data_IF_572976720694
#
_entry.id   IF_572976720694
#
_cell.length_a   1.000
_cell.length_b   1.000
_cell.length_c   1.000
_cell.angle_alpha   90.00
_cell.angle_beta   90.00
_cell.angle_gamma   90.00
#
_symmetry.space_group_name_H-M   'P 1'
#
loop_
_entity.id
_entity.type
_entity.pdbx_description
1 polymer ?
2 non-polymer ?
3 water ?
#
# COMPACT_ATOMS: atom_id res chain seq x y z
N UNK A 24 12.93 3.00 15.69
CA UNK A 24 11.66 3.02 16.41
C UNK A 24 10.58 3.68 15.56
N UNK A 25 11.00 4.53 14.62
CA UNK A 25 10.06 5.17 13.70
C UNK A 25 10.03 4.41 12.37
N UNK A 26 11.14 3.76 12.06
CA UNK A 26 11.30 3.06 10.80
C UNK A 26 11.49 1.56 10.97
N UNK A 27 11.11 0.82 9.94
CA UNK A 27 11.33 -0.60 9.87
C UNK A 27 12.77 -0.85 9.43
N UNK A 28 13.53 -1.56 10.24
CA UNK A 28 14.94 -1.78 9.93
C UNK A 28 15.14 -2.55 8.63
N UNK A 29 14.21 -3.45 8.31
CA UNK A 29 14.34 -4.26 7.10
C UNK A 29 14.19 -3.46 5.81
N UNK A 30 13.05 -2.79 5.65
CA UNK A 30 12.73 -2.09 4.40
C UNK A 30 13.18 -0.63 4.38
N UNK A 31 13.47 -0.08 5.55
CA UNK A 31 13.75 1.34 5.66
C UNK A 31 12.51 2.22 5.64
N UNK A 32 11.33 1.60 5.61
CA UNK A 32 10.10 2.38 5.59
C UNK A 32 9.64 2.67 7.01
N UNK A 33 8.76 3.66 7.16
CA UNK A 33 8.14 3.90 8.46
C UNK A 33 7.45 2.64 8.93
N UNK A 34 7.42 2.42 10.24
CA UNK A 34 6.67 1.29 10.76
C UNK A 34 5.23 1.70 11.04
N UNK A 35 4.41 0.72 11.40
CA UNK A 35 2.98 0.92 11.53
C UNK A 35 2.63 1.98 12.59
N UNK A 36 3.23 1.86 13.76
CA UNK A 36 2.90 2.75 14.86
C UNK A 36 3.21 4.22 14.53
N UNK A 37 4.35 4.44 13.89
CA UNK A 37 4.73 5.80 13.51
C UNK A 37 3.80 6.34 12.43
N UNK A 38 3.52 5.52 11.42
CA UNK A 38 2.56 5.91 10.39
C UNK A 38 1.26 6.41 10.99
N UNK A 39 0.74 5.67 11.96
CA UNK A 39 -0.55 6.03 12.53
C UNK A 39 -0.50 7.43 13.15
N UNK A 40 0.62 7.78 13.75
CA UNK A 40 0.76 9.13 14.30
C UNK A 40 0.86 10.17 13.19
N UNK A 41 1.62 9.87 12.14
CA UNK A 41 1.75 10.79 11.02
C UNK A 41 0.41 11.02 10.35
N UNK A 42 -0.28 9.92 10.06
CA UNK A 42 -1.54 9.96 9.31
C UNK A 42 -2.62 10.62 10.15
N UNK A 43 -2.58 10.37 11.46
CA UNK A 43 -3.54 10.97 12.37
C UNK A 43 -3.43 12.49 12.37
N UNK A 44 -2.20 12.99 12.39
CA UNK A 44 -1.95 14.42 12.34
C UNK A 44 -2.42 15.02 11.03
N UNK A 45 -2.10 14.34 9.94
CA UNK A 45 -2.48 14.80 8.61
C UNK A 45 -3.99 14.88 8.48
N UNK A 46 -4.69 13.93 9.10
CA UNK A 46 -6.15 13.89 9.03
C UNK A 46 -6.75 15.03 9.84
N UNK A 47 -6.17 15.33 11.00
CA UNK A 47 -6.67 16.42 11.84
C UNK A 47 -6.47 17.78 11.18
N UNK A 48 -5.40 17.91 10.40
CA UNK A 48 -5.11 19.15 9.70
C UNK A 48 -5.95 19.33 8.43
N UNK A 49 -6.74 18.32 8.08
CA UNK A 49 -7.50 18.32 6.82
C UNK A 49 -8.61 19.38 6.81
N UNK A 50 -8.52 20.29 5.84
CA UNK A 50 -9.51 21.35 5.64
C UNK A 50 -10.83 20.79 5.10
N UNK A 51 -11.96 21.45 5.42
CA UNK A 51 -13.33 21.09 5.04
C UNK A 51 -13.52 20.44 3.66
N UNK A 52 -13.08 21.10 2.59
CA UNK A 52 -13.37 20.61 1.24
C UNK A 52 -12.20 19.89 0.60
N UNK A 53 -11.38 19.26 1.43
CA UNK A 53 -10.16 18.65 0.93
C UNK A 53 -10.15 17.17 1.27
N UNK A 54 -9.16 16.44 0.76
CA UNK A 54 -9.11 15.01 1.03
C UNK A 54 -7.71 14.47 0.85
N UNK A 55 -7.43 13.36 1.53
CA UNK A 55 -6.18 12.64 1.33
C UNK A 55 -6.49 11.30 0.67
N UNK A 56 -5.51 10.74 -0.03
CA UNK A 56 -5.63 9.39 -0.57
C UNK A 56 -5.03 8.39 0.39
N UNK A 57 -5.69 7.25 0.56
CA UNK A 57 -5.24 6.22 1.48
C UNK A 57 -5.36 4.86 0.82
N UNK A 58 -4.34 4.02 0.95
CA UNK A 58 -4.44 2.69 0.35
C UNK A 58 -3.75 1.63 1.17
N UNK A 59 -4.31 0.42 1.15
CA UNK A 59 -3.65 -0.75 1.73
C UNK A 59 -3.18 -1.66 0.61
N UNK A 60 -1.96 -2.18 0.76
CA UNK A 60 -1.25 -2.88 -0.30
C UNK A 60 -0.81 -4.24 0.21
N UNK A 61 -1.14 -5.31 -0.51
CA UNK A 61 -0.66 -6.64 -0.14
C UNK A 61 0.28 -7.18 -1.20
N UNK A 62 1.45 -7.69 -0.79
CA UNK A 62 2.32 -8.36 -1.76
C UNK A 62 1.77 -9.75 -2.01
N UNK A 63 1.27 -9.99 -3.22
CA UNK A 63 0.63 -11.26 -3.58
C UNK A 63 1.60 -12.43 -3.44
N UNK A 64 1.07 -13.55 -2.95
CA UNK A 64 1.82 -14.81 -2.88
C UNK A 64 3.10 -14.74 -2.05
N UNK A 65 3.17 -13.79 -1.13
CA UNK A 65 4.36 -13.65 -0.29
C UNK A 65 4.67 -14.93 0.47
N UNK A 66 3.65 -15.51 1.10
CA UNK A 66 3.88 -16.71 1.91
C UNK A 66 4.38 -17.85 1.04
N UNK A 67 3.84 -17.95 -0.18
CA UNK A 67 4.26 -18.97 -1.13
C UNK A 67 5.72 -18.75 -1.49
N UNK A 68 6.08 -17.49 -1.69
CA UNK A 68 7.48 -17.17 -1.96
C UNK A 68 8.36 -17.54 -0.79
N UNK A 69 8.00 -17.10 0.41
CA UNK A 69 8.75 -17.42 1.62
C UNK A 69 8.88 -18.94 1.83
N UNK A 70 7.80 -19.67 1.56
CA UNK A 70 7.79 -21.13 1.71
C UNK A 70 8.79 -21.87 0.77
N UNK A 71 8.86 -21.45 -0.50
CA UNK A 71 9.63 -22.16 -1.54
C UNK A 71 11.11 -21.73 -1.56
N UNK A 72 11.32 -20.45 -1.18
CA UNK A 72 12.55 -19.67 -1.32
C UNK A 72 13.21 -19.38 0.01
N UNK A 73 12.48 -19.45 1.12
CA UNK A 73 13.11 -19.17 2.38
C UNK A 73 12.96 -17.76 2.92
N UNK A 74 13.21 -17.58 4.22
CA UNK A 74 12.95 -16.27 4.85
C UNK A 74 13.80 -15.14 4.29
N UNK A 75 15.05 -15.42 3.94
CA UNK A 75 15.90 -14.35 3.44
C UNK A 75 15.41 -13.89 2.07
N UNK A 76 14.92 -14.84 1.27
CA UNK A 76 14.36 -14.49 -0.03
C UNK A 76 13.11 -13.62 0.13
N UNK A 77 12.27 -13.96 1.11
CA UNK A 77 11.12 -13.13 1.43
C UNK A 77 11.53 -11.71 1.81
N UNK A 78 12.56 -11.60 2.63
CA UNK A 78 13.16 -10.31 2.96
C UNK A 78 13.57 -9.52 1.73
N UNK A 79 14.21 -10.18 0.77
CA UNK A 79 14.61 -9.47 -0.44
C UNK A 79 13.40 -9.00 -1.24
N UNK A 80 12.30 -9.75 -1.19
CA UNK A 80 11.09 -9.31 -1.89
C UNK A 80 10.47 -8.09 -1.21
N UNK A 81 10.42 -8.08 0.13
CA UNK A 81 9.97 -6.89 0.85
C UNK A 81 10.83 -5.68 0.49
N UNK A 82 12.14 -5.88 0.42
CA UNK A 82 13.05 -4.78 0.14
C UNK A 82 12.91 -4.32 -1.30
N UNK A 83 12.63 -5.27 -2.19
CA UNK A 83 12.42 -4.93 -3.59
C UNK A 83 11.18 -4.06 -3.74
N UNK A 84 10.10 -4.43 -3.04
CA UNK A 84 8.91 -3.60 -3.05
C UNK A 84 9.21 -2.18 -2.57
N UNK A 85 9.90 -2.06 -1.44
CA UNK A 85 10.21 -0.75 -0.87
C UNK A 85 10.98 0.13 -1.86
N UNK A 86 11.90 -0.49 -2.58
CA UNK A 86 12.73 0.25 -3.52
C UNK A 86 11.87 0.72 -4.68
N UNK A 87 11.11 -0.20 -5.25
CA UNK A 87 10.20 0.10 -6.35
C UNK A 87 9.22 1.20 -5.96
N UNK A 88 8.70 1.11 -4.75
CA UNK A 88 7.64 2.01 -4.32
C UNK A 88 8.16 3.42 -4.09
N UNK A 89 9.34 3.52 -3.49
CA UNK A 89 9.94 4.81 -3.21
C UNK A 89 10.04 5.65 -4.46
N UNK A 90 10.37 4.99 -5.56
CA UNK A 90 10.52 5.64 -6.85
C UNK A 90 9.19 6.11 -7.46
N UNK A 91 8.07 5.67 -6.89
CA UNK A 91 6.76 6.07 -7.41
C UNK A 91 6.15 7.22 -6.62
N UNK A 92 6.63 7.43 -5.40
CA UNK A 92 6.04 8.41 -4.50
C UNK A 92 6.53 9.82 -4.76
N UNK A 93 5.67 10.79 -4.46
CA UNK A 93 6.04 12.20 -4.50
C UNK A 93 6.70 12.62 -3.21
N UNK A 94 7.44 13.72 -3.30
CA UNK A 94 7.76 14.56 -2.15
C UNK A 94 6.53 14.65 -1.26
N UNK A 95 6.66 14.23 -0.01
CA UNK A 95 5.57 14.37 0.94
C UNK A 95 4.61 13.20 1.06
N UNK A 96 4.75 12.21 0.17
CA UNK A 96 3.93 11.00 0.25
C UNK A 96 4.52 10.06 1.30
N UNK A 97 3.67 9.26 1.93
CA UNK A 97 4.12 8.41 3.04
C UNK A 97 3.75 6.95 2.83
N UNK A 98 4.74 6.08 2.94
CA UNK A 98 4.52 4.64 2.77
C UNK A 98 5.10 3.93 3.98
N UNK A 99 4.34 3.02 4.55
CA UNK A 99 4.79 2.34 5.74
C UNK A 99 4.45 0.85 5.75
N UNK A 100 5.19 0.07 6.53
CA UNK A 100 4.76 -1.30 6.86
C UNK A 100 3.45 -1.26 7.60
N UNK A 101 2.57 -2.19 7.29
CA UNK A 101 1.31 -2.23 8.00
C UNK A 101 1.21 -3.50 8.84
N UNK A 102 2.01 -4.50 8.50
CA UNK A 102 1.94 -5.78 9.19
C UNK A 102 2.04 -6.90 8.18
N UNK A 103 2.79 -7.94 8.53
CA UNK A 103 3.09 -9.01 7.60
C UNK A 103 3.70 -8.52 6.29
N UNK A 104 3.04 -8.85 5.19
CA UNK A 104 3.54 -8.43 3.88
C UNK A 104 2.67 -7.29 3.35
N UNK A 105 1.98 -6.59 4.25
CA UNK A 105 1.07 -5.51 3.87
C UNK A 105 1.68 -4.14 4.20
N UNK A 106 1.31 -3.16 3.38
CA UNK A 106 1.84 -1.80 3.46
C UNK A 106 0.71 -0.80 3.41
N UNK A 107 0.94 0.39 3.95
CA UNK A 107 -0.08 1.42 3.92
C UNK A 107 0.50 2.68 3.31
N UNK A 108 -0.29 3.31 2.44
CA UNK A 108 0.14 4.47 1.67
C UNK A 108 -0.77 5.65 1.98
N UNK A 109 -0.18 6.78 2.36
CA UNK A 109 -0.93 8.02 2.46
C UNK A 109 -0.43 9.00 1.41
N UNK A 110 -1.34 9.50 0.57
CA UNK A 110 -1.02 10.51 -0.42
C UNK A 110 -1.71 11.81 -0.02
N UNK A 111 -0.99 12.68 0.72
CA UNK A 111 -1.65 13.91 1.18
C UNK A 111 -2.20 14.73 0.02
N UNK A 112 -3.43 15.21 0.22
CA UNK A 112 -4.12 16.12 -0.70
C UNK A 112 -4.53 15.50 -2.03
N UNK A 113 -4.30 14.20 -2.21
CA UNK A 113 -4.62 13.54 -3.48
C UNK A 113 -6.11 13.25 -3.63
N UNK A 114 -6.61 13.30 -4.87
CA UNK A 114 -7.98 12.86 -5.16
C UNK A 114 -7.96 11.44 -5.73
N UNK A 115 -9.13 10.95 -6.15
CA UNK A 115 -9.23 9.56 -6.60
C UNK A 115 -8.36 9.31 -7.82
N UNK A 116 -8.35 10.27 -8.74
CA UNK A 116 -7.59 10.09 -9.97
C UNK A 116 -6.11 9.94 -9.64
N UNK A 117 -5.64 10.75 -8.71
CA UNK A 117 -4.21 10.74 -8.38
C UNK A 117 -3.87 9.47 -7.62
N UNK A 118 -4.72 9.10 -6.67
CA UNK A 118 -4.49 7.89 -5.88
C UNK A 118 -4.44 6.69 -6.81
N UNK A 119 -5.42 6.59 -7.71
CA UNK A 119 -5.44 5.44 -8.61
C UNK A 119 -4.24 5.41 -9.54
N UNK A 120 -3.81 6.58 -10.01
CA UNK A 120 -2.61 6.67 -10.83
C UNK A 120 -1.40 6.11 -10.09
N UNK A 121 -1.22 6.54 -8.85
CA UNK A 121 -0.09 6.09 -8.06
C UNK A 121 -0.16 4.58 -7.84
N UNK A 122 -1.34 4.08 -7.47
CA UNK A 122 -1.43 2.66 -7.12
C UNK A 122 -1.22 1.80 -8.38
N UNK A 123 -1.72 2.25 -9.53
CA UNK A 123 -1.49 1.50 -10.76
C UNK A 123 -0.01 1.51 -11.14
N UNK A 124 0.64 2.65 -10.94
CA UNK A 124 2.07 2.74 -11.20
C UNK A 124 2.85 1.79 -10.30
N UNK A 125 2.50 1.73 -9.02
CA UNK A 125 3.13 0.79 -8.09
C UNK A 125 2.91 -0.66 -8.52
N UNK A 126 1.67 -0.97 -8.89
CA UNK A 126 1.31 -2.32 -9.26
C UNK A 126 2.12 -2.77 -10.46
N UNK A 127 2.18 -1.92 -11.48
CA UNK A 127 2.84 -2.31 -12.71
C UNK A 127 4.34 -2.42 -12.49
N UNK A 128 4.89 -1.53 -11.67
CA UNK A 128 6.34 -1.47 -11.45
C UNK A 128 6.83 -2.66 -10.62
N UNK A 129 6.02 -3.09 -9.65
CA UNK A 129 6.40 -4.22 -8.82
C UNK A 129 6.39 -5.49 -9.67
N UNK A 130 5.40 -5.59 -10.55
CA UNK A 130 5.30 -6.71 -11.48
C UNK A 130 6.56 -6.83 -12.36
N UNK A 131 7.19 -5.70 -12.65
CA UNK A 131 8.39 -5.70 -13.51
C UNK A 131 9.67 -5.84 -12.71
N UNK A 132 9.54 -5.91 -11.38
CA UNK A 132 10.72 -5.89 -10.53
C UNK A 132 11.48 -7.21 -10.61
N UNK A 133 12.75 -7.13 -10.22
CA UNK A 133 13.68 -8.25 -10.22
C UNK A 133 14.47 -8.26 -8.92
N UNK A 134 13.98 -9.00 -7.91
CA UNK A 134 14.70 -9.00 -6.64
C UNK A 134 16.05 -9.72 -6.78
N UNK A 135 17.12 -9.16 -6.22
CA UNK A 135 18.44 -9.76 -6.37
C UNK A 135 18.44 -11.16 -5.76
N UNK A 136 19.14 -12.08 -6.42
CA UNK A 136 19.34 -13.42 -5.90
C UNK A 136 18.10 -14.25 -5.64
N UNK A 137 17.01 -13.94 -6.33
CA UNK A 137 15.85 -14.82 -6.29
C UNK A 137 15.29 -15.05 -7.68
N UNK A 138 14.48 -16.10 -7.79
CA UNK A 138 13.88 -16.47 -9.07
C UNK A 138 12.39 -16.75 -8.88
N UNK A 139 11.71 -15.78 -8.30
CA UNK A 139 10.27 -15.87 -8.13
C UNK A 139 9.58 -15.96 -9.49
N UNK A 140 8.42 -16.62 -9.52
CA UNK A 140 7.64 -16.73 -10.74
C UNK A 140 7.11 -15.36 -11.12
N UNK A 141 6.15 -14.90 -10.34
CA UNK A 141 5.52 -13.62 -10.58
C UNK A 141 5.49 -12.81 -9.30
N UNK A 142 5.81 -11.53 -9.43
CA UNK A 142 5.56 -10.59 -8.36
C UNK A 142 4.31 -9.82 -8.75
N UNK A 143 3.38 -9.65 -7.81
CA UNK A 143 2.25 -8.77 -8.07
C UNK A 143 1.72 -8.18 -6.77
N UNK A 144 0.95 -7.10 -6.90
CA UNK A 144 0.32 -6.40 -5.78
C UNK A 144 -1.19 -6.44 -5.86
N UNK A 145 -1.86 -6.47 -4.70
CA UNK A 145 -3.29 -6.16 -4.61
C UNK A 145 -3.42 -4.89 -3.78
N UNK A 146 -4.32 -3.99 -4.18
CA UNK A 146 -4.46 -2.71 -3.50
C UNK A 146 -5.92 -2.37 -3.24
N UNK A 147 -6.21 -1.91 -2.02
CA UNK A 147 -7.50 -1.33 -1.71
C UNK A 147 -7.36 0.16 -1.47
N UNK A 148 -8.16 0.96 -2.18
CA UNK A 148 -8.01 2.41 -2.16
C UNK A 148 -9.23 3.10 -1.59
N UNK A 149 -9.01 4.17 -0.83
CA UNK A 149 -10.11 5.00 -0.37
C UNK A 149 -9.67 6.45 -0.24
N UNK A 150 -10.62 7.36 -0.10
CA UNK A 150 -10.29 8.77 0.14
C UNK A 150 -10.62 9.15 1.57
N UNK A 151 -9.80 10.04 2.13
CA UNK A 151 -9.91 10.47 3.52
C UNK A 151 -10.45 11.88 3.58
N UNK A 152 -11.57 12.08 4.28
CA UNK A 152 -12.18 13.41 4.37
C UNK A 152 -12.14 13.93 5.80
N UNK A 153 -12.26 15.24 5.96
CA UNK A 153 -12.34 15.83 7.29
C UNK A 153 -13.54 15.23 8.03
N UNK A 154 -13.34 14.98 9.32
CA UNK A 154 -14.31 14.32 10.22
C UNK A 154 -14.29 12.80 10.09
N UNK A 155 -13.53 12.27 9.12
CA UNK A 155 -13.32 10.82 9.10
C UNK A 155 -12.40 10.45 10.24
N UNK A 156 -12.54 9.24 10.75
CA UNK A 156 -11.59 8.68 11.71
C UNK A 156 -10.63 7.77 10.95
N UNK A 157 -9.35 7.81 11.32
CA UNK A 157 -8.35 7.05 10.56
C UNK A 157 -8.65 5.55 10.60
N UNK A 158 -9.03 5.01 11.75
CA UNK A 158 -9.22 3.57 11.81
C UNK A 158 -10.41 3.12 10.97
N UNK A 159 -11.47 3.92 10.90
CA UNK A 159 -12.61 3.54 10.04
C UNK A 159 -12.24 3.64 8.55
N UNK A 160 -11.41 4.61 8.20
CA UNK A 160 -10.94 4.74 6.82
C UNK A 160 -10.04 3.55 6.42
N UNK A 161 -9.16 3.14 7.33
CA UNK A 161 -8.34 1.95 7.09
C UNK A 161 -9.23 0.73 6.88
N UNK A 162 -10.31 0.64 7.64
CA UNK A 162 -11.27 -0.45 7.49
C UNK A 162 -11.87 -0.45 6.09
N UNK A 163 -12.28 0.73 5.62
CA UNK A 163 -12.82 0.90 4.27
C UNK A 163 -11.82 0.45 3.22
N UNK A 164 -10.58 0.91 3.34
CA UNK A 164 -9.52 0.49 2.43
C UNK A 164 -9.33 -1.02 2.43
N UNK A 165 -9.44 -1.62 3.61
CA UNK A 165 -9.21 -3.05 3.72
C UNK A 165 -10.33 -3.85 3.06
N UNK A 166 -11.53 -3.28 3.05
CA UNK A 166 -12.66 -3.88 2.34
C UNK A 166 -12.41 -3.89 0.83
N UNK A 167 -11.94 -2.77 0.30
CA UNK A 167 -11.55 -2.73 -1.11
C UNK A 167 -10.40 -3.70 -1.40
N UNK A 168 -9.46 -3.81 -0.46
CA UNK A 168 -8.35 -4.74 -0.65
C UNK A 168 -8.85 -6.17 -0.71
N UNK A 169 -9.79 -6.49 0.16
CA UNK A 169 -10.42 -7.80 0.13
C UNK A 169 -11.01 -8.10 -1.24
N UNK A 170 -11.67 -7.11 -1.84
CA UNK A 170 -12.27 -7.30 -3.15
C UNK A 170 -11.20 -7.50 -4.22
N UNK A 171 -10.09 -6.78 -4.09
CA UNK A 171 -8.96 -6.95 -5.01
C UNK A 171 -8.41 -8.37 -4.93
N UNK A 172 -8.25 -8.87 -3.71
CA UNK A 172 -7.76 -10.24 -3.47
C UNK A 172 -8.75 -11.28 -4.01
N UNK A 173 -10.01 -11.18 -3.59
CA UNK A 173 -11.03 -12.12 -4.04
C UNK A 173 -11.23 -12.07 -5.54
N UNK A 174 -10.91 -10.93 -6.16
CA UNK A 174 -11.07 -10.76 -7.59
C UNK A 174 -9.92 -11.29 -8.42
N UNK A 175 -8.95 -11.93 -7.77
CA UNK A 175 -7.86 -12.56 -8.52
C UNK A 175 -6.48 -11.95 -8.32
N UNK A 176 -6.40 -10.93 -7.46
CA UNK A 176 -5.14 -10.23 -7.12
C UNK A 176 -4.54 -9.55 -8.34
N UNK A 177 -3.34 -9.01 -8.18
CA UNK A 177 -2.75 -8.15 -9.21
C UNK A 177 -3.76 -7.12 -9.75
N UNK A 178 -4.41 -6.41 -8.84
CA UNK A 178 -5.38 -5.39 -9.22
C UNK A 178 -5.58 -4.39 -8.09
N UNK A 179 -6.11 -3.22 -8.45
CA UNK A 179 -6.43 -2.17 -7.48
C UNK A 179 -7.93 -1.98 -7.47
N UNK A 180 -8.55 -2.07 -6.30
CA UNK A 180 -9.97 -1.79 -6.17
C UNK A 180 -10.18 -0.61 -5.24
N UNK A 181 -11.35 0.03 -5.32
CA UNK A 181 -11.57 1.24 -4.53
C UNK A 181 -12.97 1.29 -3.92
N UNK A 182 -13.12 2.10 -2.87
CA UNK A 182 -14.40 2.19 -2.18
C UNK A 182 -15.39 3.06 -2.94
N UNK A 183 -14.90 3.82 -3.92
CA UNK A 183 -15.75 4.69 -4.71
C UNK A 183 -16.27 4.00 -5.98
N UNK A 184 -15.91 2.74 -6.14
CA UNK A 184 -16.34 1.96 -7.30
C UNK A 184 -17.41 0.96 -6.90
N UNK A 185 -18.30 0.65 -7.84
CA UNK A 185 -19.35 -0.35 -7.64
C UNK A 185 -18.75 -1.73 -7.36
N UNK A 186 -19.32 -2.45 -6.40
CA UNK A 186 -18.83 -3.78 -6.05
C UNK A 186 -19.58 -4.89 -6.78
N UNK A 187 -19.05 -6.11 -6.65
CA UNK A 187 -19.68 -7.31 -7.18
C UNK A 187 -20.75 -7.85 -6.23
N UNK A 188 -21.60 -8.72 -6.76
CA UNK A 188 -22.55 -9.52 -5.97
C UNK A 188 -23.29 -10.50 -6.87
X LIG B 1 -0.92 -11.10 1.87
#
# INVERSE_FOLDING_TARGET
MGSSHHHHHHSQDLEVLFQGPGSVATDELTGLFNRRHFMRMASRALEDLLPNRQHGLALIDLDHFKRINDRHGHAAGDRVLQTFAAVARSCLRDGDVLARYGGEEFVLLLPHADAEQLESCCERLRLAFQQAEPVGVTVDTLSLSVGMTLLYADDDLDEALQRADQALYRAKRGGRNRCDATWEVTSA
MG MG
#
